data_IF_990837037885
#
_entry.id   IF_990837037885
#
_cell.length_a   1.000
_cell.length_b   1.000
_cell.length_c   1.000
_cell.angle_alpha   90.00
_cell.angle_beta   90.00
_cell.angle_gamma   90.00
#
_symmetry.space_group_name_H-M   'P 1'
#
loop_
_entity.id
_entity.type
_entity.pdbx_description
1 polymer ?
#
# COMPACT_ATOMS: atom_id res chain seq x y z
N UNK A 1 5.96 -1.08 -23.35
CA UNK A 1 4.94 0.01 -23.58
C UNK A 1 4.37 0.36 -22.29
N UNK A 2 5.01 1.51 -21.21
CA UNK A 2 4.95 2.19 -19.98
C UNK A 2 3.23 2.63 -20.56
N UNK A 3 2.44 1.93 -19.28
CA UNK A 3 1.05 2.92 -19.40
C UNK A 3 1.49 3.53 -17.60
N UNK A 4 1.31 4.80 -18.60
CA UNK A 4 1.05 6.34 -17.37
C UNK A 4 -0.49 6.16 -17.34
N UNK A 5 -1.31 6.12 -16.46
CA UNK A 5 -2.20 7.01 -16.22
C UNK A 5 -2.65 8.59 -15.96
N UNK A 6 -3.67 8.62 -16.26
CA UNK A 6 -3.94 10.56 -15.86
C UNK A 6 -3.90 10.12 -14.48
N UNK A 7 -3.66 11.41 -14.03
CA UNK A 7 -3.71 12.32 -12.63
C UNK A 7 -5.00 12.20 -11.96
N UNK A 8 -5.32 11.44 -11.02
CA UNK A 8 -6.99 11.59 -10.06
C UNK A 8 -6.76 12.50 -8.89
N UNK A 9 -7.77 12.96 -8.50
CA UNK A 9 -7.66 13.77 -7.08
C UNK A 9 -8.53 12.36 -6.28
N UNK A 10 -8.04 12.07 -5.11
CA UNK A 10 -8.37 11.83 -4.04
C UNK A 10 -8.86 12.58 -2.91
N UNK A 11 -10.07 12.74 -2.17
CA UNK A 11 -10.85 13.67 -0.76
C UNK A 11 -10.30 12.55 0.24
N UNK A 12 -9.67 13.12 1.33
CA UNK A 12 -9.31 12.17 2.75
C UNK A 12 -9.56 13.23 3.71
N UNK A 13 -9.79 12.55 5.01
CA UNK A 13 -10.11 13.38 6.36
C UNK A 13 -7.92 13.16 6.50
N UNK A 14 -7.34 14.26 7.29
CA UNK A 14 -6.70 14.16 7.63
C UNK A 14 -6.94 13.46 9.69
N UNK A 15 -5.70 13.34 10.00
CA UNK A 15 -5.92 13.00 11.31
C UNK A 15 -6.76 14.05 12.31
N UNK A 16 -6.90 15.29 11.74
CA UNK A 16 -7.53 16.29 12.59
C UNK A 16 -9.19 15.82 12.11
N UNK A 17 -9.37 15.30 11.37
CA UNK A 17 -10.74 15.14 10.32
C UNK A 17 -10.76 16.34 9.31
N UNK A 18 -9.92 17.16 8.91
CA UNK A 18 -9.93 17.98 7.68
C UNK A 18 -9.94 17.50 6.73
N UNK A 19 -11.21 17.69 5.53
CA UNK A 19 -10.60 17.25 4.02
C UNK A 19 -9.62 17.82 3.41
N UNK A 20 -8.91 16.80 3.29
CA UNK A 20 -7.87 17.04 2.19
C UNK A 20 -7.72 16.40 0.85
N UNK A 21 -7.14 16.81 0.03
CA UNK A 21 -6.78 17.01 -1.32
C UNK A 21 -5.51 16.09 -1.61
N UNK A 22 -5.76 15.26 -2.23
CA UNK A 22 -4.16 14.53 -3.09
C UNK A 22 -4.29 14.24 -4.64
N UNK A 23 -3.37 14.39 -5.27
CA UNK A 23 -3.31 14.17 -6.39
C UNK A 23 -2.02 12.58 -6.47
N UNK A 24 -3.14 11.55 -7.38
CA UNK A 24 -2.17 9.97 -7.19
C UNK A 24 -2.39 9.75 -8.95
N UNK A 25 -1.70 8.72 -9.71
CA UNK A 25 -1.81 8.17 -10.86
C UNK A 25 -1.48 7.03 -10.47
N UNK A 26 -1.88 5.79 -11.34
CA UNK A 26 -1.17 4.79 -11.42
C UNK A 26 -0.74 4.52 -12.80
N UNK A 27 0.81 3.45 -13.01
CA UNK A 27 1.67 3.36 -13.80
C UNK A 27 1.81 1.80 -13.64
N UNK A 28 2.65 1.95 -14.74
CA UNK A 28 2.87 -0.12 -15.09
C UNK A 28 4.17 -0.38 -15.32
N UNK A 29 4.80 -1.04 -14.45
CA UNK A 29 6.54 -1.27 -15.38
C UNK A 29 7.04 -1.42 -16.28
N UNK A 30 7.46 -1.73 -17.08
CA UNK A 30 7.96 -2.36 -18.59
C UNK A 30 8.89 -4.11 -18.59
N UNK A 31 8.98 -3.72 -17.04
CA UNK A 31 9.68 -5.83 -16.65
C UNK A 31 8.61 -6.55 -17.31
N UNK A 32 9.01 -7.69 -17.18
CA UNK A 32 9.03 -9.34 -17.53
C UNK A 32 7.56 -9.52 -16.55
N UNK A 33 7.72 -8.97 -15.20
CA UNK A 33 6.13 -9.33 -14.43
C UNK A 33 6.02 -7.18 -14.14
N UNK A 34 4.71 -7.12 -14.92
CA UNK A 34 4.23 -5.95 -15.15
C UNK A 34 3.63 -5.49 -13.37
N UNK A 35 4.37 -4.72 -12.71
CA UNK A 35 3.86 -4.29 -11.82
C UNK A 35 3.02 -2.99 -11.62
N UNK A 36 2.10 -3.01 -10.84
CA UNK A 36 1.12 -1.65 -10.97
C UNK A 36 1.92 -0.78 -9.58
N UNK A 37 2.32 0.17 -9.89
CA UNK A 37 2.32 1.34 -8.97
C UNK A 37 1.72 2.61 -8.84
N UNK A 38 0.86 2.62 -7.91
CA UNK A 38 0.02 3.47 -6.76
C UNK A 38 1.34 5.01 -6.64
N UNK A 39 1.40 6.30 -7.36
CA UNK A 39 2.06 6.72 -6.92
C UNK A 39 1.32 7.87 -6.60
N UNK A 40 1.77 8.36 -5.37
CA UNK A 40 1.00 9.49 -4.47
C UNK A 40 1.28 10.68 -4.67
N UNK A 41 0.92 11.89 -4.57
CA UNK A 41 1.62 13.15 -5.09
C UNK A 41 1.13 14.23 -3.17
N UNK A 42 2.35 14.34 -2.51
CA UNK A 42 2.54 15.41 -1.87
C UNK A 42 2.14 16.84 -1.95
N UNK A 43 1.16 17.05 -1.52
CA UNK A 43 0.51 17.98 -1.41
C UNK A 43 1.02 18.98 -0.53
N UNK A 44 1.97 20.18 -0.97
CA UNK A 44 2.52 21.02 -0.23
C UNK A 44 1.87 21.73 0.43
N UNK A 45 1.35 22.30 1.56
CA UNK A 45 1.60 23.63 2.71
C UNK A 45 0.33 23.28 3.20
N UNK A 46 -0.16 22.75 3.94
CA UNK A 46 -0.68 23.08 5.03
C UNK A 46 -1.75 21.40 5.96
N UNK A 47 -1.72 20.63 5.74
CA UNK A 47 -2.15 19.32 6.28
C UNK A 47 -1.36 17.83 6.04
N UNK A 48 -1.16 17.43 7.29
CA UNK A 48 -0.87 15.88 7.20
C UNK A 48 -0.21 15.20 6.04
N UNK A 49 0.78 15.26 5.08
CA UNK A 49 0.99 14.28 3.58
C UNK A 49 1.05 12.93 4.48
N UNK A 50 0.64 12.21 2.96
CA UNK A 50 0.93 10.55 3.17
C UNK A 50 2.88 10.45 3.65
N UNK A 51 3.67 11.32 3.47
CA UNK A 51 5.44 11.10 3.64
C UNK A 51 5.23 11.13 5.17
N UNK A 52 4.33 12.08 5.91
CA UNK A 52 4.64 12.30 7.22
C UNK A 52 3.76 11.37 8.51
N UNK A 53 2.48 10.71 7.75
CA UNK A 53 1.57 9.91 8.19
C UNK A 53 1.23 8.99 7.74
N UNK A 54 2.07 7.52 8.66
CA UNK A 54 1.65 6.10 7.44
C UNK A 54 -0.03 5.73 8.14
N UNK A 55 -0.83 6.42 8.71
CA UNK A 55 -2.67 6.26 9.27
C UNK A 55 -2.75 6.76 7.76
N UNK A 56 -2.76 8.26 7.74
CA UNK A 56 -2.96 8.82 6.11
C UNK A 56 -2.46 8.04 5.12
N UNK A 57 -1.69 7.49 5.35
CA UNK A 57 -0.68 6.89 3.47
C UNK A 57 -2.10 5.58 3.48
N UNK A 58 -2.47 4.93 4.78
CA UNK A 58 -2.56 3.82 4.83
C UNK A 58 -4.22 3.80 4.35
N UNK A 59 -4.63 4.88 4.66
CA UNK A 59 -5.88 5.23 4.39
C UNK A 59 -6.32 5.35 3.32
N UNK A 60 -5.71 6.56 2.20
CA UNK A 60 -5.86 6.61 1.01
C UNK A 60 -5.33 5.37 0.13
N UNK A 61 -4.43 4.53 0.30
CA UNK A 61 -3.62 3.45 -0.36
C UNK A 61 -4.76 2.45 -0.39
N UNK A 62 -5.52 2.58 0.86
CA UNK A 62 -6.94 1.20 0.80
C UNK A 62 -8.32 1.55 -0.12
N UNK A 63 -8.17 2.83 -0.25
CA UNK A 63 -9.54 3.30 -0.92
C UNK A 63 -8.89 3.29 -2.14
N UNK A 64 -7.64 3.75 -2.81
CA UNK A 64 -7.37 3.40 -3.94
C UNK A 64 -7.15 1.94 -4.31
N UNK A 65 -6.42 1.27 -3.72
CA UNK A 65 -6.91 0.10 -4.17
C UNK A 65 -8.14 -0.47 -4.03
N UNK A 66 -9.34 -0.28 -3.55
CA UNK A 66 -10.48 -0.57 -3.57
C UNK A 66 -11.65 -0.35 -4.63
N UNK A 67 -11.20 1.39 -4.69
CA UNK A 67 -11.91 1.85 -6.00
C UNK A 67 -11.25 1.55 -7.58
N UNK A 68 -10.21 1.65 -7.57
CA UNK A 68 -9.27 1.14 -8.87
C UNK A 68 -8.47 0.06 -9.12
N UNK A 69 -7.92 -0.77 -7.79
CA UNK A 69 -7.50 -1.83 -8.31
C UNK A 69 -7.42 -3.34 -7.72
N UNK A 70 -8.92 -3.07 -7.04
CA UNK A 70 -9.46 -4.41 -6.48
C UNK A 70 -9.52 -5.49 -7.50
N UNK A 71 -9.48 -6.47 -6.78
CA UNK A 71 -9.02 -7.60 -7.89
C UNK A 71 -7.61 -8.25 -7.94
N UNK A 72 -6.85 -7.06 -8.13
CA UNK A 72 -5.33 -7.20 -8.28
C UNK A 72 -4.52 -7.91 -6.64
N UNK A 73 -3.51 -9.12 -7.33
CA UNK A 73 -2.97 -9.64 -6.44
C UNK A 73 -1.70 -8.16 -5.79
N UNK A 74 -1.68 -8.27 -4.55
CA UNK A 74 -1.00 -7.32 -3.79
C UNK A 74 0.61 -7.19 -3.85
N UNK A 75 0.95 -8.56 -3.88
CA UNK A 75 2.48 -8.62 -4.59
C UNK A 75 2.87 -7.80 -5.68
N UNK A 76 1.96 -7.51 -6.71
CA UNK A 76 1.87 -6.84 -7.83
C UNK A 76 2.06 -5.43 -7.64
N UNK A 77 1.94 -5.11 -6.55
CA UNK A 77 1.51 -3.70 -6.46
C UNK A 77 2.62 -2.87 -5.71
N UNK A 78 2.85 -1.80 -6.06
CA UNK A 78 3.92 -1.03 -5.21
C UNK A 78 3.60 0.36 -4.92
N UNK A 79 3.77 1.15 -3.90
CA UNK A 79 3.68 2.02 -3.58
C UNK A 79 4.60 2.99 -3.61
N UNK A 80 4.44 4.09 -4.28
CA UNK A 80 5.78 5.54 -4.40
C UNK A 80 4.55 6.68 -3.88
N UNK A 81 5.86 7.46 -2.81
CA UNK A 81 5.13 8.60 -2.45
C UNK A 81 5.71 9.89 -3.38
N UNK A 82 5.48 10.74 -3.95
CA UNK A 82 6.51 11.90 -4.91
C UNK A 82 6.40 13.04 -3.85
N UNK A 83 7.12 13.55 -3.25
CA UNK A 83 7.30 15.05 -2.45
C UNK A 83 7.97 15.63 -3.24
N UNK A 84 8.03 17.07 -2.12
CA UNK A 84 8.83 18.46 -2.82
C UNK A 84 10.40 18.11 -2.94
N UNK A 85 10.93 16.96 -1.93
CA UNK A 85 12.59 16.42 -1.65
C UNK A 85 12.94 14.86 -2.37
N UNK A 86 12.00 14.55 -3.25
CA UNK A 86 12.18 13.36 -4.43
C UNK A 86 10.88 12.35 -3.90
N UNK A 87 11.00 11.32 -4.29
CA UNK A 87 10.00 10.00 -4.49
C UNK A 87 10.73 8.99 -3.64
N UNK A 88 9.90 8.69 -2.79
CA UNK A 88 10.24 7.35 -1.94
C UNK A 88 8.79 5.87 -1.57
N UNK A 89 9.87 5.16 -2.31
CA UNK A 89 8.78 3.85 -2.19
C UNK A 89 8.81 2.97 -0.55
N UNK A 90 7.30 2.41 -0.83
CA UNK A 90 6.59 2.55 0.61
C UNK A 90 6.55 0.77 0.07
N UNK A 91 6.68 -0.50 1.65
CA UNK A 91 6.63 -1.63 1.37
C UNK A 91 4.92 -1.57 1.85
N UNK A 92 4.22 -2.52 1.27
CA UNK A 92 2.76 -2.90 1.74
C UNK A 92 2.75 -3.66 2.18
N UNK A 93 1.89 -4.33 4.14
CA UNK A 93 1.92 -5.03 4.52
C UNK A 93 0.40 -5.33 4.88
N UNK A 94 -0.07 -5.99 4.70
CA UNK A 94 -1.70 -6.50 5.47
C UNK A 94 -1.90 -6.92 6.67
N UNK A 95 -2.90 -6.08 6.79
CA UNK A 95 -3.42 -6.21 8.44
C UNK A 95 -3.89 -7.93 8.50
N UNK A 96 -3.04 -8.22 8.97
CA UNK A 96 -3.22 -9.83 9.53
C UNK A 96 -4.69 -9.80 10.21
N UNK A 97 -5.44 -9.08 10.77
CA UNK A 97 -6.15 -8.88 12.16
C UNK A 97 -7.47 -8.85 11.25
N UNK A 98 -7.63 -8.05 10.29
CA UNK A 98 -8.54 -8.07 9.22
C UNK A 98 -8.37 -8.46 8.08
N UNK A 99 -7.53 -9.33 7.53
CA UNK A 99 -7.33 -10.48 7.07
C UNK A 99 -7.94 -11.87 7.64
N UNK A 100 -7.69 -11.90 8.78
CA UNK A 100 -8.15 -13.28 9.60
C UNK A 100 -9.59 -12.98 9.80
N UNK A 101 -10.14 -11.63 10.13
CA UNK A 101 -11.48 -10.91 10.71
C UNK A 101 -12.06 -11.44 9.22
N UNK A 102 -11.78 -11.26 8.09
CA UNK A 102 -12.86 -11.50 7.01
C UNK A 102 -12.75 -13.06 6.31
N UNK A 103 -12.22 -14.22 7.00
CA UNK A 103 -12.52 -15.16 6.73
C UNK A 103 -11.65 -15.28 5.05
N UNK A 104 -10.33 -14.92 5.55
CA UNK A 104 -9.52 -15.01 4.08
C UNK A 104 -8.66 -16.20 4.43
N UNK A 105 -8.27 -17.05 3.06
CA UNK A 105 -7.48 -18.62 3.39
C UNK A 105 -6.32 -17.77 3.95
N UNK A 106 -6.09 -18.70 5.26
CA UNK A 106 -4.55 -18.77 6.12
C UNK A 106 -4.33 -20.20 6.65
N UNK A 107 -2.96 -20.53 6.17
CA UNK A 107 -2.42 -22.01 6.99
C UNK A 107 -1.97 -20.98 8.77
N UNK A 108 -2.43 -21.54 9.51
CA UNK A 108 -2.51 -21.92 11.10
C UNK A 108 -1.20 -23.00 11.23
N UNK A 109 -0.66 -22.74 12.08
CA UNK A 109 0.57 -24.00 12.78
C UNK A 109 0.72 -23.27 13.89
N UNK A 110 0.18 -24.10 15.03
CA UNK A 110 0.16 -24.11 16.27
C UNK A 110 1.29 -24.30 17.11
N UNK A 111 1.90 -23.99 17.97
CA UNK A 111 3.46 -24.44 18.80
C UNK A 111 3.63 -23.56 19.95
N UNK A 112 3.38 -25.10 20.78
CA UNK A 112 2.83 -24.84 22.22
C UNK A 112 4.31 -24.43 22.72
N UNK A 113 3.90 -23.43 23.47
CA UNK A 113 5.22 -22.78 23.92
C UNK A 113 4.84 -23.14 25.32
N UNK A 114 6.24 -23.68 26.31
CA UNK A 114 6.21 -23.69 27.58
C UNK A 114 5.55 -23.10 28.69
N UNK A 115 4.43 -23.38 29.21
CA UNK A 115 3.32 -22.65 29.67
C UNK A 115 1.89 -23.06 28.90
N UNK A 116 1.21 -21.87 29.79
CA UNK A 116 -0.15 -21.53 29.21
C UNK A 116 0.18 -20.63 28.04
N UNK A 117 0.97 -20.54 27.50
CA UNK A 117 1.08 -19.88 26.17
C UNK A 117 0.98 -20.51 24.96
N UNK A 118 -0.03 -20.07 24.11
CA UNK A 118 0.05 -20.55 22.83
C UNK A 118 0.80 -19.60 21.75
N UNK A 119 1.72 -20.21 21.16
CA UNK A 119 2.54 -19.68 19.91
C UNK A 119 1.57 -19.94 18.44
N UNK A 120 0.77 -19.13 17.83
CA UNK A 120 0.53 -19.24 16.67
C UNK A 120 1.24 -18.57 15.60
N UNK A 121 2.04 -19.35 14.36
CA UNK A 121 2.41 -18.73 13.31
C UNK A 121 1.77 -18.63 12.14
N UNK A 122 1.10 -17.89 11.79
CA UNK A 122 0.45 -18.11 10.56
C UNK A 122 1.00 -17.92 9.35
N UNK A 123 0.77 -18.96 8.11
CA UNK A 123 1.31 -18.47 6.98
C UNK A 123 -0.01 -18.18 5.92
N UNK A 124 0.41 -17.07 5.29
CA UNK A 124 -0.11 -16.34 4.21
C UNK A 124 0.63 -16.43 2.95
N UNK A 125 -0.16 -17.34 1.74
CA UNK A 125 0.92 -17.41 0.42
C UNK A 125 0.24 -15.98 0.01
N UNK A 126 1.41 -15.27 -0.70
CA UNK A 126 1.65 -13.57 -0.59
C UNK A 126 0.42 -13.63 -2.23
N UNK A 127 -0.12 -14.65 -3.10
CA UNK A 127 -0.60 -14.92 -3.94
C UNK A 127 -1.87 -14.92 -3.79
N UNK A 128 -1.99 -15.39 -2.81
CA UNK A 128 -3.81 -15.24 -2.33
C UNK A 128 -4.36 -13.72 -1.99
N UNK A 129 -3.63 -13.20 -1.73
CA UNK A 129 -3.81 -11.74 -0.96
C UNK A 129 -4.42 -10.84 -2.57
N UNK A 130 -5.42 -10.56 -2.29
CA UNK A 130 -6.02 -9.84 -3.05
C UNK A 130 -6.35 -8.46 -3.02
N UNK A 131 -5.90 -7.07 -3.26
CA UNK A 131 -6.22 -5.44 -2.90
C UNK A 131 -8.15 -5.44 -3.03
N UNK A 132 -8.42 -4.93 -1.92
CA UNK A 132 -9.79 -4.44 -1.74
C UNK A 132 -10.56 -5.35 -1.20
N UNK A 133 -9.80 -7.05 -0.86
CA UNK A 133 -10.60 -7.84 0.27
C UNK A 133 -9.76 -8.06 1.68
N UNK A 134 -8.79 -7.17 1.82
CA UNK A 134 -7.69 -7.23 3.08
C UNK A 134 -7.34 -5.76 3.00
N UNK A 135 -8.02 -5.22 4.57
CA UNK A 135 -6.69 -4.03 4.92
C UNK A 135 -5.12 -4.00 5.01
N UNK A 136 -4.65 -3.28 3.73
CA UNK A 136 -3.28 -3.12 4.01
C UNK A 136 -2.80 -1.71 4.64
N UNK A 137 -1.38 -2.10 5.12
CA UNK A 137 -0.61 -0.47 6.31
C UNK A 137 0.69 -0.69 5.82
N UNK A 138 1.28 0.44 5.91
CA UNK A 138 2.89 0.84 5.87
C UNK A 138 3.28 1.48 6.95
N UNK A 139 2.52 1.65 8.30
CA UNK A 139 3.33 1.53 9.23
C UNK A 139 4.24 0.88 10.00
N UNK A 140 4.90 0.37 9.49
CA UNK A 140 6.49 -0.37 9.48
C UNK A 140 7.27 -0.17 8.73
N UNK A 141 6.34 0.44 7.06
CA UNK A 141 7.64 0.85 6.19
C UNK A 141 8.38 2.05 5.97
N UNK A 142 9.56 1.88 6.19
CA UNK A 142 10.58 2.72 5.94
C UNK A 142 10.88 3.22 4.58
N UNK A 143 11.23 4.34 4.40
CA UNK A 143 10.80 4.84 2.85
C UNK A 143 11.92 4.54 2.41
N UNK A 144 12.41 4.01 1.23
CA UNK A 144 12.97 3.01 0.80
C UNK A 144 13.55 3.97 -0.78
N UNK A 145 15.04 4.37 -1.19
CA UNK A 145 15.17 5.20 -2.73
C UNK A 145 14.11 4.14 -3.40
N UNK A 146 13.85 5.12 -4.73
CA UNK A 146 13.26 3.65 -5.70
C UNK A 146 14.24 3.00 -6.56
N UNK A 147 13.89 1.79 -6.44
CA UNK A 147 14.77 1.15 -7.50
C UNK A 147 14.20 1.43 -9.15
N UNK A 148 15.49 1.14 -10.21
CA UNK A 148 15.78 1.46 -11.61
C UNK A 148 14.58 1.44 -11.99
N UNK A 149 13.88 0.16 -12.13
CA UNK A 149 12.32 -0.01 -12.81
C UNK A 149 11.33 0.94 -12.18
N UNK A 150 11.32 1.55 -10.95
CA UNK A 150 10.22 1.85 -10.17
C UNK A 150 10.61 3.80 -10.63
N UNK A 151 11.87 4.64 -10.73
CA UNK A 151 12.32 5.10 -11.36
C UNK A 151 11.93 5.48 -13.29
N UNK A 152 12.40 4.41 -13.66
CA UNK A 152 11.90 4.60 -15.00
C UNK A 152 10.62 4.59 -15.19
N UNK A 153 9.65 3.97 -14.54
CA UNK A 153 7.99 3.52 -14.61
C UNK A 153 7.48 5.26 -14.68
N UNK A 154 7.91 5.81 -13.62
CA UNK A 154 7.05 7.20 -12.72
C UNK A 154 7.86 8.28 -13.72
N UNK A 155 9.36 8.12 -14.17
CA UNK A 155 10.38 9.10 -15.13
C UNK A 155 9.07 9.82 -16.62
#
# INVERSE_FOLDING_TARGET
MEYQGPFKHIIYPDESADPCVLEYRIVFTNGTKRLVVVQMFDSAVAFQTPSSSSNVRDQILNRILDLDLRGLPLNAIRLVVSGNVGSSAYDIEVDLEDYVRRGNPYHASHAAVTGTRVRETIYISSDTIIAGRTRVQTTHAVPKPLSEELADAIG
#
